data_IF_245075560362
#
_entry.id   IF_245075560362
#
_cell.length_a   1.000
_cell.length_b   1.000
_cell.length_c   1.000
_cell.angle_alpha   90.00
_cell.angle_beta   90.00
_cell.angle_gamma   90.00
#
_symmetry.space_group_name_H-M   'P 1'
#
loop_
_entity.id
_entity.type
_entity.pdbx_description
1 polymer ?
#
# COMPACT_ATOMS: atom_id res chain seq x y z
N UNK A 1 30.47 -8.21 -5.27
CA UNK A 1 29.38 -6.94 -5.33
C UNK A 1 29.95 -6.01 -4.81
N UNK A 2 30.40 -4.97 -5.85
CA UNK A 2 30.46 -3.68 -5.85
C UNK A 2 30.23 -2.56 -5.11
N UNK A 3 30.54 -2.30 -3.71
CA UNK A 3 29.33 -0.96 -3.18
C UNK A 3 29.44 -0.16 -4.71
N UNK A 4 28.10 0.83 -4.25
CA UNK A 4 28.23 2.03 -5.18
C UNK A 4 28.86 3.23 -4.53
N UNK A 5 29.31 3.81 -5.97
CA UNK A 5 30.33 5.12 -5.18
C UNK A 5 29.54 5.86 -5.07
N UNK A 6 29.71 7.31 -4.58
CA UNK A 6 29.29 8.62 -4.27
C UNK A 6 29.15 9.01 -5.70
N UNK A 7 27.75 9.87 -6.68
CA UNK A 7 27.95 10.66 -7.86
C UNK A 7 28.27 11.97 -7.20
N UNK A 8 28.68 12.53 -5.98
CA UNK A 8 29.06 13.96 -6.01
C UNK A 8 31.08 13.85 -5.53
N UNK A 9 31.27 12.70 -5.12
CA UNK A 9 32.53 12.88 -4.60
C UNK A 9 33.35 11.85 -4.83
N UNK A 10 32.81 10.86 -5.75
CA UNK A 10 33.61 9.03 -5.69
C UNK A 10 33.94 8.14 -4.94
N UNK A 11 33.66 8.81 -3.63
CA UNK A 11 33.88 8.15 -2.42
C UNK A 11 32.82 6.97 -2.36
N UNK A 12 33.37 5.74 -1.54
CA UNK A 12 32.89 4.60 -1.29
C UNK A 12 31.22 4.92 -0.45
N UNK A 13 30.38 4.45 -1.00
CA UNK A 13 29.49 4.39 -0.24
C UNK A 13 28.91 3.20 0.47
N UNK A 14 28.56 3.37 1.78
CA UNK A 14 28.49 2.19 2.64
C UNK A 14 26.40 1.86 3.06
N UNK A 15 26.59 0.60 3.33
CA UNK A 15 24.71 0.61 3.64
C UNK A 15 24.25 1.30 5.00
N UNK A 16 23.30 1.66 4.97
CA UNK A 16 22.91 1.90 6.39
C UNK A 16 21.51 2.40 6.50
N UNK A 17 21.50 3.04 7.56
CA UNK A 17 19.36 3.16 7.62
C UNK A 17 19.26 4.52 8.60
N UNK A 18 18.98 5.70 7.89
CA UNK A 18 18.85 7.04 8.46
C UNK A 18 17.29 7.09 8.69
N UNK A 19 17.29 8.27 9.66
CA UNK A 19 16.06 8.79 9.83
C UNK A 19 15.65 9.82 9.09
N UNK A 20 14.25 9.58 8.43
CA UNK A 20 13.58 10.28 6.86
C UNK A 20 12.53 11.15 7.76
N UNK A 21 12.11 12.27 7.67
CA UNK A 21 10.76 12.83 7.94
C UNK A 21 10.15 13.15 6.73
N UNK A 22 8.85 12.84 6.68
CA UNK A 22 7.68 13.01 5.23
C UNK A 22 6.80 13.75 6.15
N UNK A 23 6.07 14.74 5.21
CA UNK A 23 5.12 15.43 5.54
C UNK A 23 4.07 15.09 4.69
N UNK A 24 2.97 15.01 5.17
CA UNK A 24 1.57 15.16 4.08
C UNK A 24 0.78 15.88 4.91
N UNK A 25 -0.24 17.56 4.26
CA UNK A 25 -0.66 17.67 5.12
C UNK A 25 -1.42 17.76 6.95
N UNK A 26 0.06 18.58 6.85
CA UNK A 26 0.15 19.33 7.97
C UNK A 26 0.62 17.78 9.19
N UNK A 27 0.41 16.67 8.48
CA UNK A 27 1.19 15.55 9.64
C UNK A 27 2.37 15.02 9.29
N UNK A 28 2.70 14.76 10.33
CA UNK A 28 4.39 14.03 10.25
C UNK A 28 4.95 12.41 10.75
N UNK A 29 5.59 12.13 9.85
CA UNK A 29 5.74 10.55 10.27
C UNK A 29 7.40 10.37 10.05
N UNK A 30 8.45 10.09 11.08
CA UNK A 30 9.66 9.81 10.87
C UNK A 30 9.73 7.91 10.86
N UNK A 31 10.66 7.86 9.82
CA UNK A 31 10.90 6.40 9.30
C UNK A 31 12.36 6.20 9.26
N UNK A 32 12.67 4.77 9.69
CA UNK A 32 14.14 4.48 9.10
C UNK A 32 14.21 4.34 7.84
N UNK A 33 15.28 4.75 6.97
CA UNK A 33 15.31 5.05 5.49
C UNK A 33 16.24 4.11 5.51
N UNK A 34 16.06 2.69 4.93
CA UNK A 34 17.27 2.40 4.20
C UNK A 34 17.85 2.78 2.82
N UNK A 35 19.38 2.16 2.88
CA UNK A 35 19.83 2.93 1.83
C UNK A 35 21.96 3.03 1.92
N UNK A 36 21.90 3.11 0.43
CA UNK A 36 23.79 3.46 0.29
C UNK A 36 24.01 4.75 1.18
N UNK A 37 24.28 5.58 2.02
CA UNK A 37 24.82 6.61 2.41
C UNK A 37 26.58 6.93 1.97
N UNK A 38 26.64 8.18 1.98
CA UNK A 38 27.93 8.73 2.01
C UNK A 38 28.42 9.39 3.28
N UNK A 39 29.68 9.54 3.37
CA UNK A 39 29.78 9.80 4.74
C UNK A 39 30.86 11.24 4.61
N UNK A 40 30.99 11.45 2.96
CA UNK A 40 31.56 12.43 2.79
C UNK A 40 31.01 13.60 2.07
N UNK A 41 29.05 13.71 2.06
CA UNK A 41 28.53 14.46 1.44
C UNK A 41 27.28 13.77 1.99
N UNK A 42 25.78 14.53 2.12
CA UNK A 42 24.64 14.27 2.50
C UNK A 42 23.97 13.27 0.99
N UNK A 43 24.71 12.97 -0.20
CA UNK A 43 24.33 11.88 -0.69
C UNK A 43 24.01 10.49 -0.42
N UNK A 44 22.35 10.11 -0.86
CA UNK A 44 22.36 8.60 -0.83
C UNK A 44 21.35 8.13 -1.85
N UNK A 45 21.86 6.95 -1.96
CA UNK A 45 21.37 6.16 -3.43
C UNK A 45 20.21 4.65 -2.35
N UNK A 46 19.19 5.00 -2.89
CA UNK A 46 17.91 4.18 -2.43
C UNK A 46 17.99 3.08 -3.66
N UNK A 47 17.27 1.53 -3.45
CA UNK A 47 17.16 0.84 -4.75
C UNK A 47 15.40 0.64 -4.49
N UNK A 48 14.71 0.23 -5.60
CA UNK A 48 13.21 0.48 -5.72
C UNK A 48 12.83 -0.61 -4.18
N UNK A 49 13.46 -1.50 -3.53
CA UNK A 49 13.26 -2.28 -2.43
C UNK A 49 13.35 -1.56 -1.17
N UNK A 50 13.79 -0.41 -1.06
CA UNK A 50 14.74 0.81 0.11
C UNK A 50 13.14 1.54 -0.24
N UNK A 51 13.01 2.07 -1.75
CA UNK A 51 12.01 3.37 -1.21
C UNK A 51 10.39 2.43 -1.18
N UNK A 52 10.25 0.81 -1.35
CA UNK A 52 8.44 0.97 -0.61
C UNK A 52 8.66 0.84 0.94
N UNK A 53 9.85 1.18 1.76
CA UNK A 53 9.99 1.87 3.04
C UNK A 53 9.17 2.91 3.13
N UNK A 54 9.89 3.88 2.35
CA UNK A 54 8.95 4.99 2.14
C UNK A 54 7.69 5.53 1.75
N UNK A 55 7.57 4.78 0.46
CA UNK A 55 6.57 4.54 -0.02
C UNK A 55 5.28 3.95 0.87
N UNK A 56 5.28 2.94 1.55
CA UNK A 56 4.33 2.82 2.48
C UNK A 56 4.06 3.45 3.53
N UNK A 57 5.41 4.13 4.12
CA UNK A 57 4.78 5.04 5.18
C UNK A 57 4.11 6.16 5.31
N UNK A 58 4.38 6.91 3.52
CA UNK A 58 3.59 7.96 3.16
C UNK A 58 2.10 7.70 2.28
N UNK A 59 1.80 6.78 2.17
CA UNK A 59 0.65 5.58 2.11
C UNK A 59 -0.37 5.38 3.20
N UNK A 60 0.33 5.29 4.32
CA UNK A 60 -0.16 5.46 5.75
C UNK A 60 -0.33 6.29 6.51
N UNK A 61 0.43 7.82 6.21
CA UNK A 61 0.36 9.27 6.38
C UNK A 61 -0.92 9.66 5.83
N UNK A 62 -1.16 9.50 4.46
CA UNK A 62 -2.44 9.80 3.12
C UNK A 62 -3.63 9.26 3.87
N UNK A 63 -3.31 7.70 3.92
CA UNK A 63 -4.78 7.02 5.00
C UNK A 63 -4.99 7.78 5.78
N UNK A 64 -4.50 7.96 6.71
CA UNK A 64 -5.01 8.90 8.02
C UNK A 64 -5.29 10.13 7.84
N UNK A 65 -4.76 11.05 7.02
CA UNK A 65 -5.01 12.24 6.68
C UNK A 65 -6.32 12.29 5.96
N UNK A 66 -6.55 11.65 5.12
CA UNK A 66 -8.05 11.57 4.53
C UNK A 66 -8.89 10.65 4.92
N UNK A 67 -9.00 9.83 6.07
CA UNK A 67 -9.90 9.43 6.50
C UNK A 67 -10.17 7.57 6.10
N UNK A 68 -9.04 7.42 5.12
CA UNK A 68 -8.93 6.19 4.71
C UNK A 68 -8.34 4.71 5.66
N UNK A 69 -9.11 3.95 5.26
CA UNK A 69 -8.36 2.61 5.92
C UNK A 69 -7.28 2.27 5.60
N UNK A 70 -6.21 1.66 6.60
CA UNK A 70 -4.93 1.43 6.93
C UNK A 70 -4.54 0.00 6.99
N UNK A 71 -3.35 -0.37 6.09
CA UNK A 71 -3.42 -2.05 5.94
C UNK A 71 -3.53 -2.65 6.63
N UNK A 72 -3.66 -2.37 7.97
CA UNK A 72 -4.12 -3.64 9.19
C UNK A 72 -5.60 -3.49 9.59
N UNK A 73 -6.43 -2.47 8.98
CA UNK A 73 -7.89 -2.40 9.24
C UNK A 73 -8.21 -3.53 8.12
N UNK A 74 -8.13 -2.71 6.68
CA UNK A 74 -8.41 -3.18 5.60
C UNK A 74 -7.91 -5.33 5.42
N UNK A 75 -7.39 -5.80 6.23
CA UNK A 75 -6.28 -6.73 6.33
C UNK A 75 -7.58 -7.67 7.38
N UNK A 76 -7.53 -6.93 8.94
CA UNK A 76 -8.90 -6.92 9.68
C UNK A 76 -10.45 -7.51 9.30
N UNK A 77 -10.84 -6.41 8.42
CA UNK A 77 -11.96 -6.42 7.83
C UNK A 77 -11.91 -7.36 6.84
N UNK A 78 -11.29 -8.14 5.68
CA UNK A 78 -11.76 -8.96 4.92
C UNK A 78 -11.34 -9.86 5.78
N UNK A 79 -10.64 -10.69 6.91
CA UNK A 79 -10.62 -11.68 7.30
C UNK A 79 -11.85 -11.62 8.29
N UNK A 80 -12.81 -10.89 8.72
CA UNK A 80 -13.95 -11.08 9.58
C UNK A 80 -15.21 -11.22 8.27
N UNK A 81 -15.32 -11.07 7.54
CA UNK A 81 -16.05 -11.25 6.22
C UNK A 81 -15.72 -12.63 5.82
N UNK A 82 -14.52 -13.01 5.91
CA UNK A 82 -13.87 -14.29 5.51
C UNK A 82 -13.68 -15.21 3.98
N UNK A 83 -13.08 -13.34 3.51
CA UNK A 83 -12.79 -13.37 1.62
C UNK A 83 -11.06 -13.61 1.89
N UNK A 84 -10.67 -14.52 0.88
CA UNK A 84 -9.13 -14.53 0.64
C UNK A 84 -9.37 -12.99 -0.53
N UNK A 85 -8.03 -13.06 -0.42
CA UNK A 85 -7.24 -11.16 -1.30
C UNK A 85 -8.16 -11.36 -2.67
N UNK A 86 -8.02 -12.66 -3.28
CA UNK A 86 -7.98 -12.31 -4.70
C UNK A 86 -9.85 -12.39 -4.80
N UNK A 87 -10.28 -13.02 -4.27
CA UNK A 87 -11.93 -12.83 -3.86
C UNK A 87 -12.48 -11.55 -3.48
N UNK A 88 -12.08 -10.99 -2.32
CA UNK A 88 -11.88 -9.52 -2.13
C UNK A 88 -12.03 -8.75 -3.20
N UNK A 89 -10.66 -8.85 -3.94
CA UNK A 89 -10.43 -7.55 -4.55
C UNK A 89 -11.68 -7.79 -6.23
N UNK A 90 -12.34 -9.16 -6.14
CA UNK A 90 -13.59 -9.01 -7.75
C UNK A 90 -14.72 -8.88 -6.55
N UNK A 91 -14.89 -9.39 -5.47
CA UNK A 91 -16.57 -8.83 -5.39
C UNK A 91 -16.49 -7.29 -4.86
N UNK A 92 -15.42 -7.11 -3.98
CA UNK A 92 -15.63 -5.82 -3.28
C UNK A 92 -14.86 -4.27 -4.24
N UNK A 93 -14.16 -5.23 -5.27
CA UNK A 93 -13.62 -4.24 -6.57
C UNK A 93 -12.29 -4.00 -5.91
N UNK A 94 -11.72 -3.36 -6.75
CA UNK A 94 -9.85 -2.74 -7.14
C UNK A 94 -9.27 -4.00 -7.76
N UNK A 95 -9.65 -5.02 -8.25
CA UNK A 95 -9.59 -6.57 -9.09
C UNK A 95 -8.71 -7.45 -8.41
N UNK A 96 -7.91 -8.52 -8.94
CA UNK A 96 -7.57 -9.83 -7.74
C UNK A 96 -6.18 -9.41 -6.79
N UNK A 97 -5.95 -8.58 -7.59
CA UNK A 97 -4.38 -7.83 -6.83
C UNK A 97 -4.48 -6.54 -5.73
N UNK A 98 -5.51 -5.93 -6.04
CA UNK A 98 -5.89 -5.06 -4.90
C UNK A 98 -5.76 -4.83 -3.31
N UNK A 99 -6.64 -6.00 -3.26
CA UNK A 99 -6.09 -6.39 -1.77
C UNK A 99 -4.80 -6.68 -1.27
N UNK A 100 -4.02 -7.56 -2.19
CA UNK A 100 -2.81 -7.43 -1.73
C UNK A 100 -1.67 -6.08 -1.89
N UNK A 101 -2.18 -5.57 -2.58
CA UNK A 101 -1.21 -4.20 -2.33
C UNK A 101 -1.85 -3.28 -1.60
N UNK A 102 -3.08 -3.10 -0.76
CA UNK A 102 -3.72 -2.56 -0.06
C UNK A 102 -2.97 -2.81 1.51
N UNK A 103 -2.95 -4.18 1.33
CA UNK A 103 -2.38 -4.89 2.95
C UNK A 103 -1.25 -4.71 3.43
N UNK A 104 -0.43 -4.62 2.10
CA UNK A 104 0.93 -4.52 2.03
C UNK A 104 1.61 -2.86 2.26
N UNK A 105 0.26 -2.23 1.99
CA UNK A 105 0.54 -0.38 1.84
C UNK A 105 1.24 -0.24 0.84
N UNK A 106 1.26 -0.59 -0.33
CA UNK A 106 1.60 -0.50 -1.46
C UNK A 106 0.62 0.20 -2.62
N UNK A 107 -0.50 0.49 -2.34
CA UNK A 107 -1.21 1.08 -2.55
C UNK A 107 -2.65 1.52 -1.63
N UNK A 108 -2.97 3.06 -1.94
CA UNK A 108 -4.24 3.41 -1.14
C UNK A 108 -5.32 2.65 -1.51
N UNK A 109 -6.15 3.18 -0.53
CA UNK A 109 -7.65 2.24 -0.89
C UNK A 109 -8.43 3.02 -1.88
N UNK A 110 -9.75 3.45 -2.55
CA UNK A 110 -10.29 4.31 -3.18
C UNK A 110 -11.54 5.00 -2.01
N UNK A 111 -11.67 6.01 -1.55
CA UNK A 111 -12.43 6.26 -0.61
C UNK A 111 -14.01 5.16 -0.94
N UNK A 112 -14.74 4.98 -2.15
CA UNK A 112 -15.33 3.78 -2.49
C UNK A 112 -15.31 2.06 -1.29
N UNK A 113 -14.10 1.86 -1.88
CA UNK A 113 -13.52 0.63 -1.10
C UNK A 113 -13.45 1.10 0.47
N UNK A 114 -12.84 2.12 1.03
CA UNK A 114 -12.63 2.25 2.22
C UNK A 114 -14.35 2.55 3.26
N UNK A 115 -15.16 2.76 2.25
CA UNK A 115 -16.56 2.97 2.48
C UNK A 115 -17.27 2.07 3.18
N UNK A 116 -17.29 0.89 1.55
CA UNK A 116 -17.43 -0.46 1.80
C UNK A 116 -17.75 -1.51 2.64
N UNK A 117 -16.07 -1.12 3.05
CA UNK A 117 -14.93 -1.78 3.97
C UNK A 117 -16.09 -1.83 4.99
N UNK A 118 -16.06 -0.12 5.53
CA UNK A 118 -16.83 0.41 6.92
C UNK A 118 -18.16 -0.42 7.10
N UNK A 119 -18.54 -0.12 5.97
CA UNK A 119 -20.07 -0.98 5.95
C UNK A 119 -20.05 -2.41 6.60
N UNK A 120 -19.20 -2.96 5.19
CA UNK A 120 -19.28 -4.83 6.01
C UNK A 120 -18.53 -5.16 7.30
N UNK A 121 -17.59 -4.40 7.61
CA UNK A 121 -17.02 -4.05 9.19
C UNK A 121 -18.13 -3.85 10.07
N UNK A 122 -19.11 -2.85 10.22
CA UNK A 122 -20.68 -2.96 10.74
C UNK A 122 -21.53 -4.24 10.57
N UNK A 123 -21.78 -4.69 9.23
CA UNK A 123 -22.37 -5.41 8.88
C UNK A 123 -22.09 -6.81 8.07
N UNK A 124 -21.67 -7.83 8.42
CA UNK A 124 -20.58 -9.23 8.05
C UNK A 124 -21.68 -9.67 6.60
N UNK A 125 -22.86 -9.53 7.18
CA UNK A 125 -23.96 -10.42 6.20
C UNK A 125 -24.29 -9.64 5.15
N UNK A 126 -24.73 -8.15 4.95
CA UNK A 126 -24.11 -7.06 3.76
C UNK A 126 -23.23 -7.47 2.67
N UNK A 127 -22.40 -9.10 2.87
CA UNK A 127 -22.06 -9.27 1.84
C UNK A 127 -22.46 -10.27 0.44
N UNK A 128 -22.94 -10.51 1.07
CA UNK A 128 -24.63 -11.14 0.39
C UNK A 128 -25.00 -10.33 -0.98
N UNK A 129 -24.97 -9.12 -0.74
CA UNK A 129 -25.55 -7.92 -1.83
C UNK A 129 -24.90 -8.06 -2.62
N UNK A 130 -23.22 -7.67 -2.45
CA UNK A 130 -22.08 -7.72 -3.44
C UNK A 130 -21.64 -9.02 -4.09
N UNK A 131 -21.73 -10.27 -3.44
CA UNK A 131 -21.52 -11.49 -4.09
C UNK A 131 -22.79 -12.17 -4.90
N UNK A 132 -23.94 -11.65 -4.86
CA UNK A 132 -25.16 -11.63 -5.60
C UNK A 132 -24.63 -10.58 -6.69
N UNK A 133 -24.26 -9.58 -6.73
CA UNK A 133 -23.98 -8.48 -7.80
C UNK A 133 -23.36 -9.49 -8.35
N UNK A 134 -22.23 -9.45 -7.94
CA UNK A 134 -20.69 -10.00 -8.83
C UNK A 134 -21.53 -11.64 -9.22
N UNK A 135 -21.88 -12.29 -8.97
CA UNK A 135 -22.31 -13.50 -9.60
C UNK A 135 -23.79 -13.12 -11.13
N UNK A 136 -24.10 -12.18 -10.86
CA UNK A 136 -24.79 -11.88 -12.22
C UNK A 136 -24.33 -10.44 -13.05
N UNK A 137 -23.01 -10.19 -12.74
CA UNK A 137 -21.83 -9.68 -14.15
C UNK A 137 -21.91 -10.98 -15.38
N UNK A 138 -22.10 -10.80 -16.41
CA UNK A 138 -21.84 -11.72 -17.51
C UNK A 138 -20.60 -11.69 -17.89
N UNK A 139 -20.08 -13.25 -17.81
CA UNK A 139 -19.36 -13.35 -18.03
C UNK A 139 -17.71 -13.15 -18.90
N UNK A 140 -18.54 -12.27 -19.52
CA UNK A 140 -17.43 -11.27 -20.67
C UNK A 140 -16.90 -10.38 -20.08
N UNK A 141 -17.33 -9.48 -18.68
CA UNK A 141 -16.88 -8.56 -18.41
C UNK A 141 -16.03 -9.07 -16.80
N UNK A 142 -15.85 -10.27 -16.70
CA UNK A 142 -15.02 -11.09 -15.46
C UNK A 142 -13.66 -10.76 -16.52
N UNK A 143 -13.34 -10.95 -17.62
CA UNK A 143 -12.39 -10.93 -18.61
C UNK A 143 -11.50 -10.09 -19.18
N UNK A 144 -12.00 -9.19 -19.13
CA UNK A 144 -11.88 -7.80 -19.70
C UNK A 144 -10.52 -7.67 -19.54
N UNK A 145 -9.57 -6.95 -20.65
CA UNK A 145 -8.33 -7.24 -20.90
C UNK A 145 -7.88 -6.21 -19.89
N UNK A 146 -7.03 -6.11 -19.22
CA UNK A 146 -6.18 -5.33 -18.40
C UNK A 146 -5.22 -4.43 -18.93
N UNK A 147 -4.84 -3.29 -18.84
CA UNK A 147 -4.40 -2.74 -19.84
C UNK A 147 -2.70 -2.98 -19.47
#
# INVERSE_FOLDING_TARGET
>A
MTNPVCPETGAPMHRDVRPLTLAYKGQTITIDMPGWYCDESDQSIHTGEDMKVSDRALNRLKARSEGLLEPEEIRRIRKKIGMNQTAAGEVIGGGPRAFQKYEAGDLLPSRAISSALVLLDRDPHALRVLETRYRNIPAAAHEAPRP
#
